data_IF_620420706708
#
_entry.id   IF_620420706708
#
_cell.length_a   1.000
_cell.length_b   1.000
_cell.length_c   1.000
_cell.angle_alpha   90.00
_cell.angle_beta   90.00
_cell.angle_gamma   90.00
#
_symmetry.space_group_name_H-M   'P 1'
#
loop_
_entity.id
_entity.type
_entity.pdbx_description
1 polymer ?
#
# COMPACT_ATOMS: atom_id res chain seq x y z
N UNK A 1 1.80 -5.14 -18.54
CA UNK A 1 1.47 -3.54 -18.61
C UNK A 1 1.60 -2.94 -17.11
N UNK A 2 2.53 -2.52 -16.75
CA UNK A 2 2.84 -2.34 -15.32
C UNK A 2 3.12 -0.94 -14.88
N UNK A 3 3.28 -0.53 -13.63
CA UNK A 3 2.92 0.78 -13.16
C UNK A 3 4.28 0.82 -11.46
N UNK A 4 4.90 1.64 -11.46
CA UNK A 4 5.72 1.15 -10.42
C UNK A 4 5.05 1.62 -8.82
N UNK A 5 5.43 1.42 -8.05
CA UNK A 5 4.59 1.39 -6.66
C UNK A 5 6.20 1.88 -5.79
N UNK A 6 6.46 2.87 -5.32
CA UNK A 6 7.17 3.17 -4.29
C UNK A 6 6.15 3.11 -2.99
N UNK A 7 6.49 2.38 -1.49
CA UNK A 7 6.55 3.08 -0.28
C UNK A 7 7.37 3.19 0.69
N UNK A 8 7.53 4.34 0.99
CA UNK A 8 7.82 4.78 1.71
C UNK A 8 7.76 5.32 3.53
N UNK A 9 8.27 4.80 4.06
CA UNK A 9 8.34 5.44 5.43
C UNK A 9 9.21 6.51 5.90
N UNK A 10 9.00 6.78 7.37
CA UNK A 10 10.15 8.14 7.60
C UNK A 10 11.36 7.18 8.09
N UNK A 11 11.36 5.79 8.18
CA UNK A 11 12.54 5.11 8.70
C UNK A 11 12.95 4.56 7.37
N UNK A 12 12.76 4.38 6.31
CA UNK A 12 13.02 3.26 5.36
C UNK A 12 11.95 3.31 4.23
N UNK A 13 12.26 2.61 2.87
CA UNK A 13 11.52 2.26 1.86
C UNK A 13 11.10 1.11 2.07
N UNK A 14 9.63 0.47 2.19
CA UNK A 14 9.62 -0.61 2.42
C UNK A 14 9.04 -1.79 1.03
N UNK A 15 8.46 -1.08 0.09
CA UNK A 15 8.49 -1.40 -1.28
C UNK A 15 8.93 -0.57 -1.63
N UNK A 16 9.79 -1.51 -3.31
CA UNK A 16 10.04 -0.37 -4.28
C UNK A 16 10.04 -1.95 -5.47
N UNK A 17 9.30 -1.65 -6.31
CA UNK A 17 9.02 -2.43 -7.30
C UNK A 17 7.69 -2.39 -8.19
N UNK A 18 8.43 -3.24 -9.43
CA UNK A 18 7.21 -3.03 -10.48
C UNK A 18 5.58 -4.02 -10.45
N UNK A 19 4.85 -3.43 -10.47
CA UNK A 19 3.09 -4.40 -10.02
C UNK A 19 1.77 -3.86 -11.06
N UNK A 20 1.16 -4.95 -11.26
CA UNK A 20 0.27 -4.52 -12.22
C UNK A 20 -1.13 -3.91 -11.81
N UNK A 21 -1.31 -3.97 -10.46
CA UNK A 21 -2.48 -2.87 -10.02
C UNK A 21 -2.39 -3.12 -8.53
N UNK A 22 -2.66 -1.72 -8.11
CA UNK A 22 -3.01 -1.65 -6.67
C UNK A 22 -4.42 -1.40 -5.88
N UNK A 23 -4.38 -1.63 -4.98
CA UNK A 23 -6.04 -1.51 -4.32
C UNK A 23 -5.51 -0.85 -2.98
N UNK A 24 -5.97 0.28 -2.61
CA UNK A 24 -5.38 1.33 -1.36
C UNK A 24 -6.94 2.22 -0.58
N UNK A 25 -6.82 1.97 0.51
CA UNK A 25 -7.86 2.35 1.68
C UNK A 25 -7.50 3.71 1.70
N UNK A 26 -8.53 4.89 0.87
CA UNK A 26 -8.48 6.37 1.12
C UNK A 26 -9.52 7.11 1.73
N UNK A 27 -9.51 8.37 2.61
CA UNK A 27 -10.72 9.13 3.13
C UNK A 27 -11.99 8.62 2.66
N UNK A 28 -11.90 8.70 1.46
CA UNK A 28 -13.17 8.48 0.74
C UNK A 28 -13.94 7.28 0.23
N UNK A 29 -13.33 6.16 0.03
CA UNK A 29 -13.56 4.83 0.24
C UNK A 29 -11.99 3.94 -0.44
N UNK A 30 -12.61 2.94 -0.83
CA UNK A 30 -11.24 1.90 -1.45
C UNK A 30 -11.40 2.84 -2.98
N UNK A 31 -10.08 2.92 -3.52
CA UNK A 31 -9.09 2.56 -5.12
C UNK A 31 -8.35 1.97 -5.64
N UNK A 32 -8.48 1.38 -6.66
CA UNK A 32 -8.06 0.39 -7.75
C UNK A 32 -7.19 1.53 -8.61
N UNK A 33 -6.33 1.37 -8.49
CA UNK A 33 -5.01 1.83 -9.27
C UNK A 33 -4.72 0.73 -11.00
N UNK A 34 -5.06 1.22 -11.87
CA UNK A 34 -4.16 0.28 -13.42
C UNK A 34 -3.35 1.60 -13.91
N UNK A 35 -2.83 0.59 -14.87
CA UNK A 35 -2.07 1.75 -15.59
C UNK A 35 -2.45 2.78 -16.23
N UNK A 36 -2.26 3.86 -16.49
CA UNK A 36 -2.40 5.18 -17.06
C UNK A 36 -4.03 5.69 -16.34
N UNK A 37 -3.74 5.36 -14.98
CA UNK A 37 -4.73 6.45 -13.76
C UNK A 37 -4.55 7.50 -14.29
N UNK A 38 -5.65 8.41 -14.02
CA UNK A 38 -5.40 9.95 -13.89
C UNK A 38 -4.58 10.00 -12.52
N UNK A 39 -3.55 11.32 -12.66
CA UNK A 39 -2.86 12.03 -11.89
C UNK A 39 -4.01 12.20 -10.56
N UNK A 40 -3.87 11.85 -9.31
CA UNK A 40 -4.29 12.21 -8.22
C UNK A 40 -3.25 11.88 -6.90
N UNK A 41 -3.52 13.02 -6.32
CA UNK A 41 -2.65 13.23 -4.57
C UNK A 41 -4.10 13.01 -3.39
N UNK A 42 -3.94 11.98 -2.85
CA UNK A 42 -5.16 11.43 -1.57
C UNK A 42 -4.36 11.24 -0.48
N UNK A 43 -5.17 11.43 0.67
CA UNK A 43 -4.82 11.35 1.75
C UNK A 43 -4.90 9.51 2.14
N UNK A 44 -4.38 8.70 2.66
CA UNK A 44 -4.68 7.38 3.08
C UNK A 44 -5.01 6.72 4.69
N UNK A 45 -6.28 6.33 4.37
CA UNK A 45 -6.68 6.14 5.81
C UNK A 45 -5.99 4.29 6.43
N UNK A 46 -6.08 4.49 7.65
CA UNK A 46 -5.67 2.89 8.04
C UNK A 46 -5.97 1.73 7.34
N UNK A 47 -5.50 1.01 7.10
CA UNK A 47 -6.32 0.15 5.96
C UNK A 47 -5.01 -1.07 5.66
N UNK A 48 -5.49 -1.85 4.61
CA UNK A 48 -5.03 -3.19 4.14
C UNK A 48 -4.24 -2.25 2.39
N UNK A 49 -3.17 -2.10 2.26
CA UNK A 49 -2.74 -2.08 0.56
C UNK A 49 -2.88 -3.73 0.33
N UNK A 50 -3.69 -3.94 -0.97
CA UNK A 50 -3.03 -4.84 -1.96
C UNK A 50 -2.45 -4.62 -3.06
N UNK A 51 -1.46 -5.66 -3.28
CA UNK A 51 -0.67 -5.31 -4.26
C UNK A 51 -0.28 -6.36 -5.32
N UNK A 52 -0.93 -6.29 -6.66
CA UNK A 52 -0.85 -7.56 -7.77
C UNK A 52 0.32 -7.64 -8.24
N UNK A 53 1.24 -8.21 -8.32
CA UNK A 53 2.40 -8.51 -8.97
C UNK A 53 2.33 -8.65 -10.46
N UNK A 54 3.32 -8.68 -11.08
CA UNK A 54 3.24 -8.70 -12.66
C UNK A 54 3.68 -10.15 -13.05
N UNK A 55 4.70 -10.95 -12.10
CA UNK A 55 4.74 -12.49 -12.77
C UNK A 55 3.91 -13.24 -12.62
N UNK A 56 2.93 -12.91 -11.90
CA UNK A 56 1.89 -14.19 -12.10
C UNK A 56 0.61 -13.55 -11.69
N UNK A 57 -0.86 -13.80 -12.46
CA UNK A 57 -2.07 -12.67 -12.25
C UNK A 57 -2.94 -13.09 -11.45
N UNK A 58 -2.76 -13.94 -10.71
CA UNK A 58 -3.75 -14.58 -9.24
C UNK A 58 -2.50 -14.33 -7.52
N UNK A 59 -1.65 -13.84 -8.09
CA UNK A 59 -0.63 -13.65 -6.60
C UNK A 59 -0.86 -12.01 -6.10
N UNK A 60 -1.78 -12.06 -4.89
CA UNK A 60 -1.94 -10.16 -4.38
C UNK A 60 -1.23 -10.72 -3.34
N UNK A 61 -0.17 -9.93 -2.96
CA UNK A 61 0.64 -9.42 -1.62
C UNK A 61 -0.15 -8.28 -1.00
N UNK A 62 -0.51 -8.26 0.44
CA UNK A 62 -1.08 -7.75 1.69
C UNK A 62 -0.18 -7.06 2.23
N UNK A 63 -0.46 -5.21 1.91
CA UNK A 63 0.56 -4.61 3.30
C UNK A 63 -0.41 -3.90 4.45
N UNK A 64 -0.26 -3.70 5.52
CA UNK A 64 -0.90 -2.92 6.58
C UNK A 64 -0.18 -1.28 6.13
N UNK A 65 -1.16 -0.43 6.27
CA UNK A 65 -0.61 0.66 6.07
C UNK A 65 -1.06 1.96 7.33
N UNK A 66 -0.37 2.03 8.51
CA UNK A 66 -0.61 3.32 8.94
C UNK A 66 -1.09 4.51 8.82
N UNK A 67 -1.75 4.82 7.54
CA UNK A 67 -2.26 6.16 7.14
C UNK A 67 -1.46 6.79 6.31
N UNK A 68 -1.68 7.79 5.76
CA UNK A 68 -0.60 8.81 4.77
C UNK A 68 -1.31 9.13 3.88
N UNK A 69 0.00 9.66 2.60
CA UNK A 69 -0.45 9.75 1.68
C UNK A 69 -0.03 9.01 0.21
N UNK A 70 -1.23 9.24 -0.34
CA UNK A 70 -0.61 8.92 -2.12
C UNK A 70 -0.39 9.90 -3.07
N UNK A 71 0.52 9.27 -3.60
CA UNK A 71 0.56 10.41 -5.03
C UNK A 71 1.08 9.65 -6.24
N UNK A 72 -0.10 9.80 -7.53
CA UNK A 72 -0.08 8.84 -9.01
C UNK A 72 -0.20 9.36 -9.79
N UNK A 73 1.02 9.35 -10.57
CA UNK A 73 0.77 9.93 -12.31
C UNK A 73 2.10 9.00 -12.91
N UNK A 74 1.99 9.93 -14.41
CA UNK A 74 3.13 9.01 -14.93
C UNK A 74 3.64 7.68 -14.85
N UNK A 75 2.23 6.84 -14.73
CA UNK A 75 2.40 5.15 -14.30
C UNK A 75 3.49 4.95 -12.61
N UNK A 76 3.89 6.15 -12.03
CA UNK A 76 4.46 5.41 -10.64
C UNK A 76 3.73 6.35 -10.09
N UNK A 77 3.39 5.49 -8.64
CA UNK A 77 2.67 5.67 -7.32
C UNK A 77 4.05 5.66 -6.17
N UNK A 78 3.37 6.65 -5.44
CA UNK A 78 4.65 7.19 -4.49
C UNK A 78 3.68 6.84 -2.90
N UNK A 79 3.97 6.03 -2.10
CA UNK A 79 2.72 6.10 -1.12
C UNK A 79 3.83 6.76 0.15
N UNK A 80 3.36 7.55 0.89
CA UNK A 80 4.19 7.99 2.17
C UNK A 80 3.42 7.76 3.30
N UNK A 81 3.36 6.65 3.49
CA UNK A 81 2.87 6.29 4.75
C UNK A 81 3.81 6.47 6.23
N UNK A 82 2.99 6.89 7.21
CA UNK A 82 3.59 6.98 8.71
C UNK A 82 4.20 5.39 9.20
N UNK A 83 3.78 4.56 8.75
CA UNK A 83 3.70 3.30 9.17
C UNK A 83 3.75 2.23 8.19
N UNK A 84 4.28 1.33 8.02
CA UNK A 84 3.93 -0.19 7.13
C UNK A 84 4.29 -1.06 7.20
N UNK A 85 3.43 -2.09 7.25
CA UNK A 85 3.92 -4.05 7.68
C UNK A 85 3.30 -4.66 7.05
N UNK A 86 4.83 -5.84 6.07
CA UNK A 86 3.85 -6.80 5.47
C UNK A 86 3.32 -8.23 6.04
N UNK A 87 2.28 -8.38 5.60
CA UNK A 87 1.65 -9.10 6.25
C UNK A 87 1.90 -10.73 6.91
N UNK A 88 3.81 -10.82 6.07
CA UNK A 88 3.94 -11.96 6.54
C UNK A 88 4.98 -11.77 7.66
N UNK A 89 5.06 -10.25 8.23
CA UNK A 89 5.94 -10.15 9.20
C UNK A 89 5.12 -9.67 10.76
N UNK A 90 3.65 -9.86 10.06
CA UNK A 90 3.43 -9.16 11.64
C UNK A 90 3.09 -10.80 12.51
N UNK A 91 3.16 -10.01 13.86
CA UNK A 91 3.33 -11.59 14.79
C UNK A 91 1.67 -11.27 15.43
N UNK A 92 0.75 -11.92 14.96
CA UNK A 92 -0.21 -11.90 15.45
C UNK A 92 -0.73 -11.66 17.04
N UNK A 93 -0.23 -12.57 17.89
CA UNK A 93 0.06 -12.77 19.47
C UNK A 93 0.17 -11.03 19.98
N UNK A 94 1.68 -10.68 19.29
CA UNK A 94 1.94 -8.90 19.54
C UNK A 94 0.43 -8.05 19.31
N UNK A 95 0.30 -8.29 18.38
CA UNK A 95 -0.92 -7.26 17.44
C UNK A 95 -2.07 -7.57 18.41
N UNK A 96 -2.65 -8.65 18.62
CA UNK A 96 -3.77 -9.19 20.02
C UNK A 96 -3.43 -8.21 21.25
N UNK A 97 -2.15 -8.32 21.86
CA UNK A 97 -1.63 -7.60 23.03
C UNK A 97 -1.64 -5.90 22.71
N UNK A 98 -0.71 -5.48 22.03
CA UNK A 98 -1.41 -4.12 21.71
C UNK A 98 -2.56 -3.83 21.84
N UNK A 99 -3.91 -4.44 20.70
CA UNK A 99 -4.99 -3.98 20.57
C UNK A 99 -5.98 -3.77 22.01
N UNK A 100 -5.30 -4.73 23.09
CA UNK A 100 -6.12 -5.04 24.36
C UNK A 100 -5.51 -4.01 25.08
N UNK A 101 -4.42 -3.31 24.96
CA UNK A 101 -4.06 -2.30 26.05
C UNK A 101 -4.66 -1.09 25.77
N UNK A 102 -4.78 -0.80 24.11
CA UNK A 102 -5.16 0.40 23.60
C UNK A 102 -7.07 0.46 24.17
#
# INVERSE_FOLDING_TARGET
MTLNLCVLTPNRTVWDSEVKEIILSTNSGQIGVLKNHAPIATALDIGILKIRLNNNNRQWVTMALMGGFAKIGNNEITILANDAEKSIDIDPQEAQQTLKIA
#
